data_IF_730818475661
#
_entry.id   IF_730818475661
#
_cell.length_a   1.000
_cell.length_b   1.000
_cell.length_c   1.000
_cell.angle_alpha   90.00
_cell.angle_beta   90.00
_cell.angle_gamma   90.00
#
_symmetry.space_group_name_H-M   'P 1'
#
loop_
_entity.id
_entity.type
_entity.pdbx_description
1 polymer ?
#
# COMPACT_ATOMS: atom_id res chain seq x y z
N UNK A 1 -1.87 -4.21 15.07
CA UNK A 1 -1.54 -4.16 13.37
C UNK A 1 -1.51 -2.78 13.19
N UNK A 2 -1.03 -2.05 12.01
CA UNK A 2 -1.01 -0.72 11.37
C UNK A 2 -1.44 -1.36 9.88
N UNK A 3 -2.13 -0.54 9.47
CA UNK A 3 -2.49 -0.69 7.75
C UNK A 3 -1.52 -0.99 7.01
N UNK A 4 -0.54 -0.08 7.15
CA UNK A 4 1.34 -0.29 6.77
C UNK A 4 1.43 -1.80 7.18
N UNK A 5 1.72 -2.00 7.98
CA UNK A 5 2.02 -3.26 8.53
C UNK A 5 1.47 -4.52 7.95
N UNK A 6 0.37 -4.18 7.68
CA UNK A 6 -0.14 -5.23 7.19
C UNK A 6 -0.19 -5.32 5.13
N UNK A 7 0.08 -4.14 5.22
CA UNK A 7 0.05 -3.90 3.43
C UNK A 7 1.08 -4.29 3.16
N UNK A 8 2.85 -4.05 3.63
CA UNK A 8 3.89 -4.43 3.65
C UNK A 8 4.26 -6.33 3.93
N UNK A 9 3.32 -6.69 4.63
CA UNK A 9 3.09 -8.35 4.74
C UNK A 9 2.66 -8.54 3.77
N UNK A 10 1.49 -8.07 3.21
CA UNK A 10 0.45 -8.55 1.83
C UNK A 10 1.42 -8.87 0.61
N UNK A 11 2.14 -7.36 0.47
CA UNK A 11 2.79 -7.70 -0.66
C UNK A 11 4.14 -7.60 -0.78
N UNK A 12 4.60 -8.27 0.90
CA UNK A 12 6.38 -8.97 0.76
C UNK A 12 7.60 -7.43 0.69
N UNK A 13 6.50 -6.40 1.03
CA UNK A 13 7.12 -5.18 1.21
C UNK A 13 7.78 -4.60 -0.57
N UNK A 14 6.92 -4.94 -1.20
CA UNK A 14 6.76 -4.33 -2.69
C UNK A 14 5.85 -3.34 -3.17
N UNK A 15 5.59 -2.87 -3.92
CA UNK A 15 4.47 -1.64 -4.74
C UNK A 15 3.92 -2.88 -5.07
N UNK A 16 2.40 -2.96 -4.83
CA UNK A 16 1.79 -4.04 -5.25
C UNK A 16 1.14 -3.49 -6.50
N UNK A 17 1.48 -2.33 -7.50
CA UNK A 17 1.09 -2.59 -8.54
C UNK A 17 2.31 -2.92 -9.56
N UNK A 18 3.93 -2.17 -9.13
CA UNK A 18 4.93 -2.65 -10.13
C UNK A 18 5.82 -3.42 -9.54
N UNK A 19 5.58 -4.07 -8.27
CA UNK A 19 7.12 -4.68 -7.35
C UNK A 19 8.19 -3.51 -6.84
N UNK A 20 8.16 -2.75 -7.16
CA UNK A 20 9.33 -1.43 -6.72
C UNK A 20 9.51 -1.91 -5.25
N UNK A 21 10.73 -1.18 -4.73
CA UNK A 21 10.65 -1.89 -3.03
C UNK A 21 11.15 -0.69 -2.58
N UNK A 22 11.16 0.79 -3.01
CA UNK A 22 11.66 2.05 -2.90
C UNK A 22 10.31 3.13 -2.62
N UNK A 23 10.65 4.10 -2.42
CA UNK A 23 9.67 5.16 -1.74
C UNK A 23 8.15 4.70 -1.75
N UNK A 24 7.92 3.56 -0.92
CA UNK A 24 6.90 2.64 -0.58
C UNK A 24 5.68 3.46 0.25
N UNK A 25 4.41 4.14 0.10
CA UNK A 25 3.36 4.81 0.71
C UNK A 25 2.39 3.90 0.79
N UNK A 26 0.98 4.03 1.89
CA UNK A 26 0.15 4.18 1.76
C UNK A 26 -0.59 4.59 1.36
N UNK A 27 -1.11 4.09 0.49
CA UNK A 27 -2.70 5.00 -0.80
C UNK A 27 -4.19 4.36 -0.40
N UNK A 28 -4.87 5.57 0.25
CA UNK A 28 -6.44 4.86 0.22
C UNK A 28 -6.73 5.03 -1.06
N UNK A 29 -7.56 3.89 -1.50
CA UNK A 29 -8.22 3.77 -2.59
C UNK A 29 -9.68 4.46 -3.15
N UNK A 30 -9.73 5.44 -3.51
CA UNK A 30 -11.57 6.18 -3.59
C UNK A 30 -12.10 5.62 -4.04
N UNK A 31 -13.51 5.11 -3.58
CA UNK A 31 -14.16 6.16 -2.22
C UNK A 31 -13.65 5.63 -0.82
N UNK A 32 -12.93 4.53 -0.52
CA UNK A 32 -12.92 4.46 0.73
C UNK A 32 -11.84 5.22 1.29
N UNK A 33 -12.31 5.26 2.69
CA UNK A 33 -11.41 6.43 3.76
C UNK A 33 -10.08 5.91 4.32
N UNK A 34 -9.59 4.71 3.89
CA UNK A 34 -8.40 4.06 4.25
C UNK A 34 -8.58 3.50 5.52
N UNK A 35 -9.74 3.32 6.04
CA UNK A 35 -10.05 2.81 7.57
C UNK A 35 -9.40 1.26 7.83
N UNK A 36 -9.32 0.42 6.60
CA UNK A 36 -8.59 -0.79 6.47
C UNK A 36 -7.76 -1.29 5.86
N UNK A 37 -7.01 -2.71 5.62
CA UNK A 37 -6.32 -2.71 4.67
C UNK A 37 -6.50 -2.98 3.19
N UNK A 38 -7.77 -3.28 3.36
CA UNK A 38 -8.53 -3.50 1.99
C UNK A 38 -8.90 -2.88 1.26
N UNK A 39 -9.26 -1.73 2.08
CA UNK A 39 -9.38 0.09 1.06
C UNK A 39 -7.48 0.77 0.89
N UNK A 40 -6.70 0.13 1.25
CA UNK A 40 -5.44 0.93 1.14
C UNK A 40 -4.84 -0.24 0.08
N UNK A 41 -3.49 0.24 -0.31
CA UNK A 41 -2.44 -0.37 -1.21
C UNK A 41 -1.29 0.28 -0.92
N UNK A 42 -0.13 -0.35 -1.15
CA UNK A 42 1.02 -0.21 -0.80
C UNK A 42 1.62 0.28 -2.32
N UNK A 43 1.66 1.53 -2.80
CA UNK A 43 2.41 1.83 -3.79
C UNK A 43 3.28 2.78 -3.71
N UNK A 44 5.10 2.77 -5.01
CA UNK A 44 5.86 3.39 -4.68
C UNK A 44 5.82 4.90 -5.85
N UNK A 45 6.46 5.73 -5.28
CA UNK A 45 6.44 7.16 -5.71
C UNK A 45 5.95 7.30 -7.33
N UNK A 46 6.22 6.11 -8.05
CA UNK A 46 5.77 6.16 -9.50
C UNK A 46 4.23 5.86 -9.43
N UNK A 47 3.57 4.63 -8.87
CA UNK A 47 2.53 4.38 -9.22
C UNK A 47 1.34 5.25 -8.19
N UNK A 48 1.71 5.48 -7.82
CA UNK A 48 0.96 6.93 -6.53
C UNK A 48 0.14 7.91 -7.68
#
# INVERSE_FOLDING_TARGET
MTIEQELRQRSDNKCELCGAVEELEVYAVPPGEGESGAECVLLCGVCR
#
